data_IF_252005860141
#
_entry.id   IF_252005860141
#
_cell.length_a   1.000
_cell.length_b   1.000
_cell.length_c   1.000
_cell.angle_alpha   90.00
_cell.angle_beta   90.00
_cell.angle_gamma   90.00
#
_symmetry.space_group_name_H-M   'P 1'
#
loop_
_entity.id
_entity.type
_entity.pdbx_description
1 polymer ?
#
# COMPACT_ATOMS: atom_id res chain seq x y z
N UNK A 1 30.11 13.11 -45.11
CA UNK A 1 29.87 12.37 -46.47
C UNK A 1 29.29 10.89 -46.36
N UNK A 2 28.14 10.96 -46.78
CA UNK A 2 27.29 10.14 -47.54
C UNK A 2 27.14 8.44 -47.21
N UNK A 3 26.28 7.21 -47.75
CA UNK A 3 25.00 7.72 -46.84
C UNK A 3 23.78 6.65 -46.59
N UNK A 4 22.83 7.01 -46.33
CA UNK A 4 21.36 6.11 -45.87
C UNK A 4 21.53 4.55 -46.46
N UNK A 5 20.55 4.07 -45.88
CA UNK A 5 19.89 2.87 -46.16
C UNK A 5 18.80 2.27 -44.67
N UNK A 6 17.88 1.78 -45.55
CA UNK A 6 16.36 1.29 -44.98
C UNK A 6 16.05 -0.32 -45.05
N UNK A 7 14.94 -0.88 -44.71
CA UNK A 7 15.59 -2.52 -44.42
C UNK A 7 14.99 -2.74 -45.75
N UNK A 8 15.00 -4.29 -45.48
CA UNK A 8 14.05 -5.41 -45.16
C UNK A 8 14.18 -6.73 -44.90
N UNK A 9 13.43 -8.11 -44.23
CA UNK A 9 12.31 -8.18 -44.41
C UNK A 9 12.04 -9.43 -43.84
N UNK A 10 10.63 -9.97 -43.67
CA UNK A 10 9.85 -11.21 -43.20
C UNK A 10 10.33 -12.41 -43.67
N UNK A 11 10.77 -13.57 -43.07
CA UNK A 11 10.40 -15.06 -43.95
C UNK A 11 8.92 -15.27 -43.41
N UNK A 12 7.74 -15.39 -44.54
CA UNK A 12 6.86 -16.32 -44.30
C UNK A 12 7.24 -18.00 -44.35
N UNK A 13 6.01 -18.82 -43.92
CA UNK A 13 6.30 -20.01 -44.14
C UNK A 13 5.74 -20.91 -42.40
N UNK A 14 4.20 -20.88 -42.49
CA UNK A 14 2.93 -21.76 -42.68
C UNK A 14 3.21 -22.96 -42.08
N UNK A 15 1.49 -23.54 -41.69
CA UNK A 15 1.48 -24.66 -41.34
C UNK A 15 1.02 -24.57 -39.69
N UNK A 16 -0.12 -24.99 -39.58
CA UNK A 16 -1.50 -25.76 -39.99
C UNK A 16 -2.35 -26.51 -38.67
N UNK A 17 -3.66 -26.48 -38.37
CA UNK A 17 -4.12 -27.19 -38.25
C UNK A 17 -4.16 -27.86 -36.46
N UNK A 18 -5.40 -27.33 -35.58
CA UNK A 18 -5.78 -28.79 -34.37
C UNK A 18 -5.75 -27.44 -33.25
N UNK A 19 -6.56 -27.31 -32.52
CA UNK A 19 -7.80 -27.74 -32.40
C UNK A 19 -7.26 -28.53 -30.44
N UNK A 20 -7.86 -27.78 -29.65
CA UNK A 20 -7.54 -28.14 -28.45
C UNK A 20 -7.89 -26.86 -27.23
N UNK A 21 -9.46 -26.24 -26.56
CA UNK A 21 -8.71 -25.12 -25.42
C UNK A 21 -7.75 -25.68 -24.48
N UNK A 22 -7.46 -24.11 -24.34
CA UNK A 22 -6.34 -24.08 -22.95
C UNK A 22 -7.47 -24.44 -21.70
N UNK A 23 -7.44 -25.76 -20.97
CA UNK A 23 -8.18 -25.93 -19.65
C UNK A 23 -8.22 -24.33 -19.07
N UNK A 24 -9.08 -23.68 -19.01
CA UNK A 24 -9.79 -23.31 -18.11
C UNK A 24 -9.59 -23.54 -16.68
N UNK A 25 -8.78 -23.48 -16.28
CA UNK A 25 -8.86 -23.65 -14.80
C UNK A 25 -9.74 -22.96 -14.35
N UNK A 26 -10.68 -23.53 -14.01
CA UNK A 26 -12.07 -23.28 -13.17
C UNK A 26 -11.49 -23.27 -11.80
N UNK A 27 -10.99 -21.93 -11.30
CA UNK A 27 -10.70 -21.77 -10.02
C UNK A 27 -11.96 -20.56 -9.07
N UNK A 28 -12.77 -20.93 -9.53
CA UNK A 28 -14.24 -21.54 -9.36
C UNK A 28 -14.41 -22.08 -8.65
N UNK A 29 -14.35 -22.76 -7.15
CA UNK A 29 -14.70 -23.17 -6.04
C UNK A 29 -13.97 -23.31 -4.92
N UNK A 30 -13.80 -22.23 -4.01
CA UNK A 30 -13.73 -22.07 -2.10
C UNK A 30 -13.92 -21.05 -2.00
N UNK A 31 -15.58 -20.77 -1.83
CA UNK A 31 -15.95 -19.50 -1.38
C UNK A 31 -15.87 -19.49 0.25
N UNK A 32 -14.60 -18.02 0.33
CA UNK A 32 -13.91 -18.16 1.42
C UNK A 32 -15.31 -17.28 2.33
N UNK A 33 -16.36 -18.42 2.64
CA UNK A 33 -17.45 -17.98 3.65
C UNK A 33 -17.06 -17.68 5.44
N UNK A 34 -16.14 -16.76 5.75
CA UNK A 34 -16.26 -16.97 6.88
C UNK A 34 -15.27 -15.99 7.37
N UNK A 35 -14.96 -14.40 6.70
CA UNK A 35 -15.00 -13.37 7.49
C UNK A 35 -15.43 -12.05 8.09
N UNK A 36 -16.61 -12.64 9.51
CA UNK A 36 -16.97 -11.50 9.53
C UNK A 36 -16.70 -10.15 9.47
N UNK A 37 -17.12 -9.37 8.77
CA UNK A 37 -17.08 -7.62 8.33
C UNK A 37 -16.48 -7.19 7.65
N UNK A 38 -14.91 -7.82 6.99
CA UNK A 38 -14.19 -7.22 6.17
C UNK A 38 -14.65 -7.29 4.33
N UNK A 39 -14.73 -6.15 4.02
CA UNK A 39 -14.70 -6.12 2.42
C UNK A 39 -12.78 -6.14 1.95
N UNK A 40 -12.63 -7.80 1.46
CA UNK A 40 -11.46 -8.09 0.57
C UNK A 40 -11.83 -7.09 -0.60
N UNK A 41 -11.11 -6.17 -1.22
CA UNK A 41 -11.27 -5.29 -2.42
C UNK A 41 -9.84 -6.32 -3.18
N UNK A 42 -9.88 -7.33 -3.75
CA UNK A 42 -9.04 -7.78 -4.46
C UNK A 42 -8.63 -7.02 -5.47
N UNK A 43 -9.06 -5.63 -6.11
CA UNK A 43 -8.34 -5.28 -7.24
C UNK A 43 -6.86 -4.40 -6.47
N UNK A 44 -6.46 -4.13 -5.00
CA UNK A 44 -5.55 -3.68 -4.25
C UNK A 44 -4.32 -3.84 -3.36
N UNK A 45 -4.45 -5.47 -3.48
CA UNK A 45 -3.58 -6.33 -2.91
C UNK A 45 -3.52 -6.16 -1.27
N UNK A 46 -4.76 -5.49 -0.58
CA UNK A 46 -4.99 -5.27 0.73
C UNK A 46 -6.18 -6.01 1.32
N UNK A 47 -6.07 -6.33 2.22
CA UNK A 47 -7.22 -6.61 3.53
C UNK A 47 -7.89 -5.10 4.09
N UNK A 48 -9.09 -5.27 3.94
CA UNK A 48 -9.83 -3.80 4.58
C UNK A 48 -10.74 -4.73 5.72
N UNK A 49 -10.82 -3.53 7.02
CA UNK A 49 -11.41 -3.62 8.24
C UNK A 49 -11.77 -2.34 8.78
N UNK A 50 -12.97 -1.91 8.59
CA UNK A 50 -13.64 -1.08 9.84
C UNK A 50 -13.56 -1.56 11.17
N UNK A 51 -12.43 -0.58 12.32
CA UNK A 51 -12.44 -0.70 13.62
C UNK A 51 -13.67 -0.18 14.17
N UNK A 52 -13.96 -1.01 15.58
CA UNK A 52 -15.07 -0.49 16.54
C UNK A 52 -15.27 0.74 16.33
N UNK A 53 -13.96 1.72 16.41
CA UNK A 53 -13.83 3.37 16.49
C UNK A 53 -14.33 3.97 15.23
N UNK A 54 -14.65 3.37 13.65
CA UNK A 54 -14.56 4.28 12.78
C UNK A 54 -13.31 4.11 12.40
N UNK A 55 -12.15 3.87 12.47
CA UNK A 55 -10.93 3.60 11.82
C UNK A 55 -10.71 2.73 10.79
N UNK A 56 -10.12 2.85 9.65
CA UNK A 56 -9.65 2.24 8.55
C UNK A 56 -8.57 1.52 8.76
N UNK A 57 -8.76 0.16 8.93
CA UNK A 57 -7.34 -0.63 8.95
C UNK A 57 -7.53 -1.22 7.82
N UNK A 58 -5.83 -1.12 6.93
CA UNK A 58 -5.23 -1.94 6.11
C UNK A 58 -4.38 -2.77 5.81
N UNK A 59 -4.29 -4.23 5.67
CA UNK A 59 -2.97 -4.70 5.95
C UNK A 59 -2.52 -5.38 4.98
N UNK A 60 -1.64 -5.36 4.17
CA UNK A 60 -0.75 -5.28 2.69
C UNK A 60 -0.31 -6.50 2.53
N UNK A 61 -0.21 -7.69 1.52
CA UNK A 61 0.51 -8.50 1.33
C UNK A 61 1.93 -8.46 1.84
N UNK A 62 2.75 -7.59 1.55
CA UNK A 62 4.15 -7.57 1.84
C UNK A 62 4.31 -7.03 3.73
N UNK A 63 3.08 -7.21 4.67
CA UNK A 63 3.54 -6.96 6.03
C UNK A 63 2.92 -5.92 6.42
N UNK A 64 3.24 -4.51 5.33
CA UNK A 64 2.43 -2.96 5.85
C UNK A 64 1.40 -2.80 6.28
N UNK A 65 1.15 -2.53 7.52
CA UNK A 65 -0.02 -2.15 8.19
C UNK A 65 -0.39 -0.50 7.80
N UNK A 66 -1.45 -0.20 7.29
CA UNK A 66 -1.72 1.30 7.55
C UNK A 66 -3.34 1.71 8.38
N UNK A 67 -3.28 2.46 9.22
CA UNK A 67 -4.65 3.32 9.63
C UNK A 67 -5.07 4.29 9.23
N UNK A 68 -6.21 4.22 9.15
CA UNK A 68 -6.64 5.93 8.50
C UNK A 68 -7.81 6.49 9.28
N UNK A 69 -7.71 7.66 9.76
CA UNK A 69 -8.88 7.92 10.81
C UNK A 69 -9.63 8.72 9.46
N UNK A 70 -10.79 8.49 8.90
CA UNK A 70 -11.35 9.40 7.80
C UNK A 70 -11.61 10.54 8.21
N UNK A 71 -12.61 10.69 9.90
CA UNK A 71 -12.96 12.02 10.13
C UNK A 71 -11.80 13.09 10.40
N UNK A 72 -10.28 12.75 10.73
CA UNK A 72 -9.63 13.79 10.79
C UNK A 72 -8.33 13.67 9.73
N UNK A 73 -8.49 12.95 8.65
CA UNK A 73 -7.40 12.95 7.30
C UNK A 73 -5.94 12.37 8.51
N UNK A 74 -6.14 11.95 9.18
CA UNK A 74 -4.64 11.36 9.65
C UNK A 74 -4.60 9.40 9.24
N UNK A 75 -3.40 9.60 8.86
CA UNK A 75 -2.92 8.18 8.26
C UNK A 75 -1.98 7.63 8.75
N UNK A 76 -1.59 6.42 9.26
CA UNK A 76 -0.13 5.96 10.32
C UNK A 76 -0.29 4.52 9.44
N UNK A 77 1.17 4.44 8.90
CA UNK A 77 1.52 3.33 8.26
C UNK A 77 2.70 2.83 8.29
N UNK A 78 2.91 1.57 8.98
CA UNK A 78 4.05 0.63 9.83
C UNK A 78 4.58 -0.13 8.68
N UNK A 79 5.39 0.05 8.41
CA UNK A 79 6.27 -1.00 7.16
C UNK A 79 6.90 -1.88 8.02
N UNK A 80 7.32 -3.51 7.37
CA UNK A 80 7.45 -4.59 7.71
C UNK A 80 9.30 -4.73 8.49
N UNK A 81 9.86 -3.27 7.82
CA UNK A 81 11.31 -2.63 9.21
C UNK A 81 10.69 -1.74 9.69
N UNK A 82 9.80 -1.79 10.12
CA UNK A 82 9.82 -1.30 11.72
C UNK A 82 9.52 0.24 11.47
N UNK A 83 9.61 0.76 10.41
CA UNK A 83 9.33 2.01 9.97
C UNK A 83 8.42 2.39 10.18
N UNK A 84 7.69 3.58 10.34
CA UNK A 84 6.58 4.50 11.05
C UNK A 84 6.25 5.87 10.11
N UNK A 85 5.57 5.98 9.54
CA UNK A 85 4.97 7.01 8.63
C UNK A 85 3.76 7.47 9.19
N UNK A 86 3.51 8.73 9.57
CA UNK A 86 2.24 9.07 9.87
C UNK A 86 1.75 10.73 8.57
N UNK A 87 1.38 10.61 7.79
CA UNK A 87 0.27 11.39 7.09
C UNK A 87 -0.64 12.11 7.64
N UNK A 88 -0.18 13.50 8.08
CA UNK A 88 -1.41 14.19 8.44
C UNK A 88 -2.20 15.44 7.55
N UNK A 89 -3.22 15.53 7.52
CA UNK A 89 -4.06 16.29 6.60
C UNK A 89 -3.64 17.78 6.13
N UNK A 90 -2.56 18.69 6.70
CA UNK A 90 -2.39 19.34 6.48
C UNK A 90 -0.73 19.81 6.09
N UNK A 91 -0.92 18.31 5.11
CA UNK A 91 0.73 18.70 4.48
C UNK A 91 2.16 17.74 5.20
N UNK A 92 1.97 17.73 6.29
CA UNK A 92 2.79 17.25 7.20
C UNK A 92 2.94 15.81 7.01
N UNK A 93 4.42 15.12 7.29
CA UNK A 93 4.51 14.13 7.65
C UNK A 93 5.28 13.62 8.61
N UNK A 94 5.20 12.44 9.57
CA UNK A 94 6.15 12.40 10.37
C UNK A 94 7.04 11.09 10.03
N UNK A 95 7.79 10.53 10.09
CA UNK A 95 8.92 9.21 9.74
C UNK A 95 9.66 9.09 11.09
N UNK A 96 9.88 8.07 11.58
CA UNK A 96 10.54 7.33 12.45
C UNK A 96 11.03 6.21 11.34
N UNK A 97 12.57 5.62 11.25
CA UNK A 97 13.04 5.00 10.42
C UNK A 97 12.70 3.63 11.24
N UNK A 98 13.01 3.47 12.95
CA UNK A 98 12.82 2.38 13.43
C UNK A 98 12.28 2.68 14.79
N UNK A 99 11.30 1.83 15.84
CA UNK A 99 11.31 2.36 17.12
C UNK A 99 12.86 2.48 17.61
N UNK A 100 12.48 3.82 18.00
CA UNK A 100 14.10 3.98 19.03
C UNK A 100 14.84 5.24 18.58
N UNK A 101 14.29 5.37 17.00
CA UNK A 101 14.80 6.28 16.73
C UNK A 101 13.96 7.76 16.41
N UNK A 102 15.20 8.98 16.10
CA UNK A 102 14.24 10.48 16.36
C UNK A 102 13.00 10.66 15.20
N UNK A 103 11.70 10.68 16.06
CA UNK A 103 10.60 11.46 15.17
C UNK A 103 11.47 12.55 14.14
N UNK A 104 11.07 12.08 12.69
CA UNK A 104 11.57 13.22 11.92
C UNK A 104 10.47 14.38 10.74
N UNK A 105 10.07 14.92 11.35
CA UNK A 105 9.15 16.14 10.58
C UNK A 105 9.15 16.32 9.16
N UNK A 106 8.34 16.03 8.30
CA UNK A 106 8.79 17.12 6.78
C UNK A 106 7.29 17.84 6.20
N UNK A 107 7.70 18.95 5.70
CA UNK A 107 6.90 19.59 4.99
C UNK A 107 6.47 19.10 3.68
N UNK A 108 5.53 18.17 2.88
CA UNK A 108 5.61 17.86 1.57
C UNK A 108 4.62 18.98 0.45
N UNK A 109 4.47 20.19 1.19
CA UNK A 109 3.61 21.24 0.54
C UNK A 109 5.14 21.80 0.18
N UNK A 110 5.85 22.26 0.88
CA UNK A 110 6.39 23.22 0.93
C UNK A 110 7.99 23.17 0.58
N UNK A 111 8.78 21.51 1.11
CA UNK A 111 9.79 21.03 1.29
C UNK A 111 10.63 21.49 2.05
N UNK A 112 11.62 21.14 2.10
CA UNK A 112 12.80 21.51 2.76
C UNK A 112 13.57 20.24 3.90
N UNK A 113 14.40 21.01 4.82
CA UNK A 113 14.98 19.73 5.81
C UNK A 113 13.97 19.41 6.45
N UNK A 114 14.09 18.29 6.72
CA UNK A 114 12.81 17.71 8.18
C UNK A 114 13.59 18.41 9.53
N UNK A 115 12.23 18.67 10.22
CA UNK A 115 12.28 19.42 11.21
C UNK A 115 12.26 17.97 12.57
N UNK A 116 12.91 18.02 13.51
CA UNK A 116 12.80 17.31 14.95
C UNK A 116 11.27 17.57 15.43
N UNK A 117 10.47 16.08 15.41
CA UNK A 117 9.36 16.33 16.48
C UNK A 117 9.58 16.14 17.77
N UNK A 118 8.84 16.90 19.06
CA UNK A 118 8.48 17.09 20.13
C UNK A 118 7.35 16.27 20.71
N UNK A 119 7.87 15.48 21.11
CA UNK A 119 6.16 14.61 21.89
C UNK A 119 5.79 15.40 23.17
N UNK A 120 5.04 16.74 23.26
CA UNK A 120 4.52 16.95 24.04
C UNK A 120 3.83 16.27 25.77
N UNK A 121 2.94 15.93 24.85
CA UNK A 121 2.04 14.36 25.86
C UNK A 121 1.85 13.44 24.92
N UNK A 122 1.75 12.35 25.76
CA UNK A 122 1.43 11.28 25.25
C UNK A 122 0.08 10.38 26.44
N UNK A 123 -0.66 9.37 25.47
CA UNK A 123 -2.01 8.92 26.82
C UNK A 123 -1.96 7.45 26.00
N UNK A 124 -1.80 6.78 27.06
CA UNK A 124 -1.73 4.97 26.97
C UNK A 124 -2.36 4.68 27.02
N UNK A 125 -3.54 3.43 26.35
CA UNK A 125 -4.58 2.93 26.57
C UNK A 125 -4.30 2.14 28.07
N UNK A 126 -5.01 2.64 29.13
CA UNK A 126 -5.00 2.10 30.50
C UNK A 126 -4.90 3.05 31.66
N UNK A 127 -5.11 4.07 31.49
CA UNK A 127 -4.60 5.25 32.43
C UNK A 127 -5.64 6.13 32.58
N UNK A 128 -6.69 5.75 33.00
CA UNK A 128 -8.09 5.74 33.63
C UNK A 128 -8.47 5.35 34.56
N UNK A 129 -8.07 6.18 36.00
CA UNK A 129 -7.80 5.99 37.12
C UNK A 129 -8.75 7.03 37.73
#
# INVERSE_FOLDING_TARGET
MNPAGAPPGHPMGRGGGGGGAPGQEDWSDEPLDNIPGGTIDLFNDYEELTLDDGRILRRYENGTVRVENPVSGVMQEEKVDGSLVVSLPNGKVLFQEFRGEPLLVYDTENGGAPGLARVSSAQLPGDMA
#
